data_IF_883162958332
#
_entry.id   IF_883162958332
#
_cell.length_a   1.000
_cell.length_b   1.000
_cell.length_c   1.000
_cell.angle_alpha   90.00
_cell.angle_beta   90.00
_cell.angle_gamma   90.00
#
_symmetry.space_group_name_H-M   'P 1'
#
loop_
_entity.id
_entity.type
_entity.pdbx_description
1 polymer ?
#
# COMPACT_ATOMS: atom_id res chain seq x y z
N UNK A 1 12.38 -10.94 57.15
CA UNK A 1 11.52 -11.88 56.19
C UNK A 1 12.43 -12.28 54.65
N UNK A 2 12.74 -13.41 54.72
CA UNK A 2 13.62 -13.73 53.57
C UNK A 2 12.94 -14.11 52.20
N UNK A 3 13.52 -13.67 51.59
CA UNK A 3 13.18 -13.57 49.88
C UNK A 3 14.33 -14.65 48.96
N UNK A 4 13.86 -15.70 48.73
CA UNK A 4 15.81 -16.29 48.36
C UNK A 4 15.66 -15.40 46.34
N UNK A 5 16.79 -15.03 46.28
CA UNK A 5 16.70 -15.07 44.83
C UNK A 5 16.89 -16.66 44.18
N UNK A 6 16.11 -16.83 42.82
CA UNK A 6 16.32 -17.84 41.87
C UNK A 6 17.28 -17.19 40.76
N UNK A 7 18.39 -18.15 40.28
CA UNK A 7 18.99 -18.22 39.15
C UNK A 7 18.80 -18.94 38.40
N UNK A 8 18.18 -18.51 37.17
CA UNK A 8 18.15 -19.52 35.98
C UNK A 8 19.14 -19.32 34.96
N UNK A 9 19.31 -20.92 35.32
CA UNK A 9 20.40 -21.40 34.04
C UNK A 9 19.62 -21.16 32.27
N UNK A 10 20.60 -20.34 32.05
CA UNK A 10 20.45 -20.19 30.33
C UNK A 10 21.17 -21.77 29.83
N UNK A 11 20.36 -22.36 29.21
CA UNK A 11 20.28 -23.67 28.80
C UNK A 11 20.64 -23.29 27.03
N UNK A 12 21.93 -23.06 26.32
CA UNK A 12 22.30 -23.39 24.92
C UNK A 12 22.15 -24.02 24.51
N UNK A 13 20.74 -24.29 23.12
CA UNK A 13 20.45 -25.84 22.74
C UNK A 13 21.18 -24.93 21.01
N UNK A 14 22.31 -25.59 20.66
CA UNK A 14 23.10 -25.98 19.24
C UNK A 14 22.83 -26.57 18.11
N UNK A 15 22.09 -25.99 17.08
CA UNK A 15 21.38 -26.27 16.00
C UNK A 15 22.72 -26.77 14.87
N UNK A 16 22.99 -28.03 14.51
CA UNK A 16 24.14 -28.16 13.84
C UNK A 16 23.93 -28.15 12.51
N UNK A 17 24.40 -27.16 11.34
CA UNK A 17 24.39 -27.32 10.07
C UNK A 17 24.73 -28.65 9.37
N UNK A 18 23.80 -29.52 8.64
CA UNK A 18 23.95 -30.59 8.00
C UNK A 18 24.15 -29.96 6.04
N UNK A 19 25.12 -29.87 5.71
CA UNK A 19 25.17 -29.82 4.04
C UNK A 19 25.48 -30.85 3.36
N UNK A 20 25.72 -30.79 2.27
CA UNK A 20 26.06 -31.95 0.90
C UNK A 20 25.51 -33.22 1.04
N UNK A 21 24.45 -33.93 -0.08
CA UNK A 21 24.48 -34.28 -0.94
C UNK A 21 23.14 -33.83 -2.16
N UNK A 22 24.04 -33.61 -3.13
CA UNK A 22 22.71 -33.93 -4.40
C UNK A 22 23.90 -34.30 -5.49
N UNK A 23 23.84 -35.23 -6.52
CA UNK A 23 24.48 -35.82 -7.17
C UNK A 23 24.59 -35.23 -8.65
N UNK A 24 25.25 -35.14 -9.47
CA UNK A 24 24.85 -34.25 -11.34
C UNK A 24 24.53 -35.53 -12.28
N UNK A 25 24.14 -35.72 -13.22
CA UNK A 25 23.99 -36.15 -14.58
C UNK A 25 24.64 -37.45 -14.66
N UNK A 26 23.84 -38.10 -15.74
CA UNK A 26 24.37 -37.61 -17.24
C UNK A 26 23.13 -36.82 -17.81
N UNK A 27 22.65 -36.78 -19.17
CA UNK A 27 24.00 -36.80 -20.58
C UNK A 27 23.46 -37.98 -21.33
N UNK A 28 22.61 -37.91 -22.51
CA UNK A 28 22.60 -36.69 -23.70
C UNK A 28 21.38 -36.64 -24.34
N UNK A 29 21.26 -36.01 -25.38
CA UNK A 29 21.72 -35.35 -26.75
C UNK A 29 21.69 -34.08 -27.14
N UNK A 30 22.27 -33.02 -27.68
CA UNK A 30 22.95 -32.36 -28.65
C UNK A 30 21.48 -32.59 -29.74
N UNK A 31 20.78 -31.29 -30.45
CA UNK A 31 20.34 -31.15 -31.68
C UNK A 31 20.64 -29.59 -31.76
N UNK A 32 21.36 -29.06 -33.13
CA UNK A 32 21.88 -27.96 -32.90
C UNK A 32 20.97 -26.97 -34.25
N UNK A 33 20.54 -26.03 -33.68
CA UNK A 33 20.06 -24.80 -34.45
C UNK A 33 20.65 -23.02 -33.71
N UNK A 34 21.22 -22.52 -34.84
CA UNK A 34 21.61 -21.36 -34.57
C UNK A 34 21.06 -20.13 -34.74
N UNK A 35 21.43 -19.15 -33.92
CA UNK A 35 20.80 -17.66 -34.35
C UNK A 35 19.35 -17.61 -34.27
N UNK A 36 18.73 -16.37 -33.69
CA UNK A 36 19.66 -15.12 -33.66
C UNK A 36 19.02 -14.61 -32.22
N UNK A 37 19.97 -14.08 -31.57
CA UNK A 37 19.96 -13.12 -30.46
C UNK A 37 18.89 -12.07 -30.78
N UNK A 38 17.62 -11.43 -29.98
CA UNK A 38 17.54 -10.54 -29.81
C UNK A 38 17.48 -10.06 -29.13
N UNK A 39 18.11 -9.27 -28.12
CA UNK A 39 18.41 -8.37 -27.35
C UNK A 39 17.23 -7.53 -27.61
N UNK A 40 16.13 -7.04 -26.91
CA UNK A 40 15.47 -6.57 -26.77
C UNK A 40 15.51 -5.97 -25.65
N UNK A 41 15.80 -4.29 -25.69
CA UNK A 41 16.70 -3.70 -24.49
C UNK A 41 15.73 -2.52 -24.23
N UNK A 42 14.90 -3.02 -22.93
CA UNK A 42 14.76 -1.93 -21.84
C UNK A 42 15.67 -1.15 -21.89
N UNK A 43 15.86 -0.22 -22.48
CA UNK A 43 16.39 1.53 -22.29
C UNK A 43 15.39 2.29 -21.73
N UNK A 44 15.27 1.70 -20.65
CA UNK A 44 14.59 2.84 -19.99
C UNK A 44 15.33 4.50 -19.87
N UNK A 45 14.40 4.85 -20.75
CA UNK A 45 14.99 6.45 -21.42
C UNK A 45 14.72 7.32 -19.92
N UNK A 46 16.13 7.51 -19.33
CA UNK A 46 16.14 7.99 -17.67
C UNK A 46 16.51 9.02 -18.10
N UNK A 47 15.80 10.09 -18.82
CA UNK A 47 16.22 11.81 -19.05
C UNK A 47 15.71 12.51 -17.48
N UNK A 48 16.53 12.85 -17.08
CA UNK A 48 16.36 13.39 -15.83
C UNK A 48 15.54 15.01 -16.07
N UNK A 49 15.64 15.15 -17.46
CA UNK A 49 14.16 16.57 -17.77
C UNK A 49 13.11 16.44 -17.12
N UNK A 50 12.68 14.93 -18.38
CA UNK A 50 11.56 14.48 -18.83
C UNK A 50 10.85 14.38 -16.84
N UNK A 51 11.68 13.14 -16.35
CA UNK A 51 11.26 13.06 -14.99
C UNK A 51 10.84 14.38 -14.11
N UNK A 52 12.17 15.16 -13.80
CA UNK A 52 11.67 16.50 -13.25
C UNK A 52 10.71 17.09 -13.59
N UNK A 53 10.12 17.39 -14.93
CA UNK A 53 8.59 17.93 -15.70
C UNK A 53 7.93 17.12 -15.50
N UNK A 54 8.04 16.19 -15.33
CA UNK A 54 6.59 14.93 -14.81
C UNK A 54 6.47 15.11 -13.30
N UNK A 55 7.54 15.29 -12.37
CA UNK A 55 6.84 14.90 -11.31
C UNK A 55 6.58 16.59 -10.60
N UNK A 56 7.16 17.76 -11.53
CA UNK A 56 6.03 19.20 -11.27
C UNK A 56 5.33 19.30 -11.76
N UNK A 57 4.55 18.40 -12.83
CA UNK A 57 3.06 18.00 -13.26
C UNK A 57 2.14 17.51 -12.28
N UNK A 58 2.65 16.61 -11.60
CA UNK A 58 2.00 15.85 -10.39
C UNK A 58 1.86 16.98 -9.08
N UNK A 59 2.91 17.39 -8.79
CA UNK A 59 2.60 18.22 -7.83
C UNK A 59 1.58 19.89 -7.99
N UNK A 60 1.90 20.10 -9.58
CA UNK A 60 0.63 21.15 -9.75
C UNK A 60 -0.99 20.89 -9.55
N UNK A 61 -0.65 19.37 -10.14
CA UNK A 61 -2.08 18.41 -9.77
C UNK A 61 -2.59 18.15 -8.45
N UNK A 62 -1.63 17.77 -7.47
CA UNK A 62 -1.98 17.76 -6.06
C UNK A 62 -2.43 19.33 -5.49
N UNK A 63 -1.85 19.98 -5.97
CA UNK A 63 -2.18 21.39 -5.77
C UNK A 63 -3.68 22.19 -6.02
N UNK A 64 -4.08 21.38 -7.06
CA UNK A 64 -5.22 21.85 -7.41
C UNK A 64 -6.31 21.15 -7.67
N UNK A 65 -6.19 19.70 -6.56
CA UNK A 65 -7.18 19.25 -6.31
C UNK A 65 -7.96 19.73 -5.04
N UNK A 66 -9.30 19.24 -5.36
CA UNK A 66 -10.74 19.35 -4.43
C UNK A 66 -9.80 19.42 -2.43
N UNK A 67 -9.94 19.68 -1.77
CA UNK A 67 -9.77 19.67 -0.57
C UNK A 67 -11.07 19.54 0.75
N UNK A 68 -10.71 17.96 0.88
CA UNK A 68 -12.21 17.76 1.88
C UNK A 68 -11.75 17.87 3.30
N UNK A 69 -12.28 18.80 3.86
CA UNK A 69 -12.67 19.12 4.96
C UNK A 69 -13.07 18.09 6.16
N UNK A 70 -12.54 17.89 7.45
CA UNK A 70 -13.19 17.15 8.37
C UNK A 70 -14.36 17.78 8.96
N UNK A 71 -15.26 16.48 9.88
CA UNK A 71 -15.65 15.17 9.38
C UNK A 71 -15.84 15.08 8.23
N UNK A 72 -15.44 13.75 7.83
CA UNK A 72 -16.23 13.05 6.71
C UNK A 72 -16.24 11.52 6.78
N UNK A 73 -17.46 10.33 6.21
CA UNK A 73 -17.58 9.11 5.72
C UNK A 73 -17.03 9.26 4.56
N UNK A 74 -16.21 7.72 4.56
CA UNK A 74 -15.80 7.10 3.33
C UNK A 74 -16.66 6.19 3.19
N UNK A 75 -17.03 5.62 2.27
CA UNK A 75 -17.71 4.64 1.87
C UNK A 75 -17.55 4.13 0.58
N UNK A 76 -16.43 4.35 -0.17
CA UNK A 76 -16.43 3.90 -1.58
C UNK A 76 -15.84 2.52 -1.97
N UNK A 77 -17.21 2.18 -2.78
CA UNK A 77 -17.10 0.46 -3.22
C UNK A 77 -17.29 0.88 -5.09
N UNK A 78 -17.67 -0.24 -5.54
CA UNK A 78 -18.16 -0.83 -6.57
C UNK A 78 -19.26 0.24 -7.33
N UNK A 79 -20.20 0.36 -6.12
CA UNK A 79 -21.97 1.18 -6.65
C UNK A 79 -21.18 2.66 -6.95
N UNK A 80 -20.11 3.25 -6.06
CA UNK A 80 -19.75 4.68 -5.92
C UNK A 80 -18.38 5.89 -6.45
N UNK A 81 -17.66 4.25 -6.92
CA UNK A 81 -16.56 4.52 -7.25
C UNK A 81 -16.98 5.65 -8.38
N UNK A 82 -15.98 7.02 -8.22
CA UNK A 82 -16.24 7.68 -9.39
C UNK A 82 -14.54 7.23 -10.66
N UNK A 83 -14.89 8.15 -12.14
CA UNK A 83 -14.29 7.62 -12.90
C UNK A 83 -12.76 8.37 -12.77
N UNK A 84 -11.36 7.70 -12.48
CA UNK A 84 -10.27 8.77 -12.62
C UNK A 84 -9.39 8.39 -13.41
N UNK A 85 -8.06 9.04 -14.00
CA UNK A 85 -7.25 8.81 -14.37
C UNK A 85 -6.14 7.91 -13.78
N UNK A 86 -5.79 7.30 -13.92
CA UNK A 86 -4.61 6.49 -13.29
C UNK A 86 -2.95 7.02 -13.62
N UNK A 87 -2.58 6.88 -12.36
CA UNK A 87 -1.18 7.31 -12.18
C UNK A 87 -0.41 7.09 -13.01
N UNK A 88 1.01 7.42 -13.26
CA UNK A 88 1.84 7.01 -14.19
C UNK A 88 3.08 6.26 -13.08
N UNK A 89 3.62 5.38 -13.91
CA UNK A 89 4.33 4.43 -13.42
C UNK A 89 5.65 5.22 -12.72
N UNK A 90 6.16 6.70 -13.40
CA UNK A 90 6.62 7.78 -12.73
C UNK A 90 5.91 8.18 -11.18
N UNK A 91 4.87 8.57 -11.07
CA UNK A 91 4.14 9.56 -10.53
C UNK A 91 4.40 8.19 -9.06
N UNK A 92 3.48 7.30 -9.14
CA UNK A 92 3.76 6.15 -8.26
C UNK A 92 5.05 6.06 -7.20
N UNK A 93 6.08 6.13 -8.19
CA UNK A 93 7.30 5.88 -7.79
C UNK A 93 7.69 7.00 -7.27
N UNK A 94 7.84 8.30 -7.84
CA UNK A 94 7.78 9.13 -7.43
C UNK A 94 7.37 9.53 -6.04
N UNK A 95 6.13 9.48 -6.12
CA UNK A 95 5.03 9.62 -4.49
C UNK A 95 5.36 7.95 -3.32
N UNK A 96 6.43 6.96 -3.73
CA UNK A 96 6.56 5.92 -2.95
C UNK A 96 5.79 5.11 -2.74
N UNK A 97 4.61 5.02 -3.70
CA UNK A 97 3.47 3.80 -3.06
C UNK A 97 4.36 2.56 -3.60
N UNK A 98 4.90 1.82 -3.74
CA UNK A 98 5.78 0.51 -3.67
C UNK A 98 5.99 0.65 -2.30
N UNK A 99 6.13 1.08 -1.41
CA UNK A 99 5.76 0.87 0.21
C UNK A 99 4.86 0.65 0.72
N UNK A 100 3.73 1.20 0.40
CA UNK A 100 2.56 1.16 0.82
C UNK A 100 1.42 -0.51 0.20
N UNK A 101 1.84 -0.63 -1.27
CA UNK A 101 0.85 -1.60 -1.82
C UNK A 101 2.60 -2.85 -1.91
N UNK A 102 3.16 -3.16 -1.29
CA UNK A 102 3.99 -4.24 -1.81
C UNK A 102 3.85 -5.82 -2.16
N UNK A 103 2.78 -5.70 -2.25
CA UNK A 103 1.78 -7.02 -3.62
C UNK A 103 2.37 -5.95 -4.85
N UNK A 104 2.89 -6.91 -5.72
CA UNK A 104 3.38 -6.51 -6.92
C UNK A 104 2.52 -5.37 -7.91
N UNK A 105 3.04 -4.40 -7.82
CA UNK A 105 2.29 -3.35 -8.96
C UNK A 105 1.97 -3.74 -10.24
N UNK A 106 2.40 -5.02 -10.54
CA UNK A 106 1.85 -5.60 -11.70
C UNK A 106 0.57 -6.00 -11.69
N UNK A 107 -0.34 -6.81 -10.05
CA UNK A 107 -1.52 -6.65 -9.94
C UNK A 107 -2.58 -5.65 -10.04
N UNK A 108 -1.94 -4.78 -9.33
CA UNK A 108 -2.87 -3.51 -8.91
C UNK A 108 -2.61 -2.33 -10.31
N UNK A 109 -3.80 -3.05 -11.50
CA UNK A 109 -4.46 -2.82 -12.44
C UNK A 109 -4.73 -0.97 -12.34
N UNK A 110 -5.17 -0.37 -11.60
CA UNK A 110 -5.09 1.01 -11.17
C UNK A 110 -4.80 1.44 -9.86
N UNK A 111 -4.20 2.66 -9.58
CA UNK A 111 -3.76 4.07 -8.59
C UNK A 111 -4.43 5.06 -8.92
N UNK A 112 -4.67 5.41 -8.42
CA UNK A 112 -5.04 7.05 -8.58
C UNK A 112 -5.66 8.04 -7.67
N UNK A 113 -5.10 9.38 -7.68
CA UNK A 113 -5.79 10.56 -6.23
C UNK A 113 -6.86 10.93 -6.78
N UNK A 114 -7.35 11.08 -5.52
CA UNK A 114 -9.04 11.23 -5.86
C UNK A 114 -9.57 12.82 -5.25
N UNK A 115 -8.40 12.79 -4.08
CA UNK A 115 -8.54 14.18 -3.50
C UNK A 115 -7.35 14.34 -2.54
N UNK A 116 -7.63 15.44 -1.99
CA UNK A 116 -6.77 16.21 -0.65
C UNK A 116 -7.44 16.15 0.57
N UNK A 117 -7.21 15.75 1.54
CA UNK A 117 -7.80 16.47 3.27
C UNK A 117 -6.95 17.01 3.80
N UNK A 118 -7.62 18.03 4.54
CA UNK A 118 -7.47 18.97 5.41
C UNK A 118 -7.26 18.23 6.84
N UNK A 119 -6.22 18.18 7.22
CA UNK A 119 -5.89 17.27 8.38
C UNK A 119 -4.51 18.31 9.24
N UNK A 120 -3.61 18.78 8.57
CA UNK A 120 -2.90 19.39 9.13
C UNK A 120 -2.01 19.90 7.85
N UNK A 121 -1.80 21.25 8.05
CA UNK A 121 -0.55 22.41 7.73
C UNK A 121 1.28 21.52 7.73
N UNK A 122 1.07 20.57 8.81
CA UNK A 122 2.81 20.11 8.47
C UNK A 122 2.69 18.91 7.64
N UNK A 123 1.85 18.43 7.14
CA UNK A 123 2.12 17.02 6.32
C UNK A 123 1.10 16.87 4.75
N UNK A 124 1.28 16.55 4.28
CA UNK A 124 0.07 16.07 2.86
C UNK A 124 -0.66 15.30 3.21
N UNK A 125 -1.80 15.28 3.25
CA UNK A 125 -2.53 14.05 2.83
C UNK A 125 -3.72 13.74 1.74
N UNK A 126 -3.83 12.48 1.24
CA UNK A 126 -4.22 12.20 0.07
C UNK A 126 -5.68 11.32 0.36
N UNK A 127 -6.40 11.19 -0.79
CA UNK A 127 -7.17 10.25 -0.23
C UNK A 127 -6.44 9.52 -1.77
N UNK A 128 -6.09 8.38 -1.56
CA UNK A 128 -6.00 7.42 -2.82
C UNK A 128 -6.59 6.31 -3.24
N UNK A 129 -7.36 6.61 -4.68
CA UNK A 129 -8.05 5.18 -4.79
C UNK A 129 -7.40 3.62 -5.40
N UNK A 130 -7.62 2.49 -5.36
CA UNK A 130 -6.99 1.63 -5.66
C UNK A 130 -7.61 0.40 -6.13
N UNK A 131 -7.40 -0.24 -7.40
CA UNK A 131 -8.04 -1.17 -8.13
C UNK A 131 -7.03 -2.12 -8.27
N UNK A 132 -7.18 -4.05 -7.47
CA UNK A 132 -6.20 -5.07 -8.11
C UNK A 132 -6.99 -5.78 -8.58
N UNK A 133 -7.12 -6.07 -10.24
CA UNK A 133 -7.90 -7.02 -10.38
C UNK A 133 -9.19 -6.58 -11.05
N UNK A 134 -10.61 -7.34 -11.33
CA UNK A 134 -11.73 -7.22 -11.52
C UNK A 134 -12.32 -6.84 -10.16
N UNK A 135 -12.13 -7.42 -9.20
CA UNK A 135 -12.60 -8.17 -7.95
C UNK A 135 -12.66 -7.47 -6.39
N UNK A 136 -11.12 -6.52 -6.28
CA UNK A 136 -11.22 -5.55 -5.31
C UNK A 136 -10.88 -4.07 -5.27
N UNK A 137 -11.43 -3.41 -4.80
CA UNK A 137 -11.28 -1.96 -4.14
C UNK A 137 -11.04 -1.12 -3.15
N UNK A 138 -10.29 -0.59 -3.19
CA UNK A 138 -9.95 0.35 -1.95
C UNK A 138 -9.59 1.71 -1.54
N UNK A 139 -9.97 2.63 -0.88
CA UNK A 139 -9.05 3.72 -0.85
C UNK A 139 -8.33 3.43 0.55
N UNK A 140 -7.47 4.22 0.37
CA UNK A 140 -6.22 4.83 1.67
C UNK A 140 -6.11 5.91 1.82
N UNK A 141 -6.33 6.55 3.00
CA UNK A 141 -5.35 8.05 3.47
C UNK A 141 -4.11 7.54 3.72
N UNK A 142 -3.51 8.09 2.87
CA UNK A 142 -1.49 8.59 2.62
C UNK A 142 -1.35 9.52 3.35
N UNK A 143 -0.75 10.22 4.63
CA UNK A 143 0.21 11.20 4.54
C UNK A 143 1.42 10.96 3.86
N UNK A 144 1.81 12.51 3.53
CA UNK A 144 3.30 12.61 2.96
C UNK A 144 4.29 13.65 3.76
N UNK A 145 5.36 13.48 3.69
CA UNK A 145 6.20 15.08 3.67
C UNK A 145 5.58 15.89 3.24
N UNK A 146 6.15 17.37 3.29
CA UNK A 146 6.17 18.13 2.18
C UNK A 146 6.67 18.11 0.89
N UNK A 147 7.78 17.10 0.98
CA UNK A 147 8.82 16.57 0.34
C UNK A 147 8.13 15.39 -0.75
N UNK A 148 6.89 14.98 -0.30
CA UNK A 148 6.27 13.70 -0.66
C UNK A 148 6.47 12.29 -0.41
N UNK A 149 7.49 12.34 0.43
CA UNK A 149 7.70 11.02 1.19
C UNK A 149 6.36 10.21 1.96
N UNK A 150 6.15 9.49 1.87
CA UNK A 150 5.20 8.43 2.65
C UNK A 150 5.51 8.75 3.90
N UNK A 151 5.16 9.31 4.90
CA UNK A 151 5.07 9.54 6.37
C UNK A 151 4.35 7.86 6.97
N UNK A 152 3.06 7.85 6.57
CA UNK A 152 1.93 6.60 7.43
C UNK A 152 1.00 6.63 6.51
N UNK A 153 -0.20 5.31 6.08
CA UNK A 153 -0.97 5.28 5.99
C UNK A 153 -2.05 4.42 6.64
N UNK A 154 -3.64 4.82 6.05
CA UNK A 154 -4.40 3.43 6.20
C UNK A 154 -5.21 3.34 5.40
N UNK A 155 -5.86 1.99 5.19
CA UNK A 155 -7.16 1.62 4.23
C UNK A 155 -8.51 2.43 5.06
N UNK A 156 -8.96 2.95 4.58
CA UNK A 156 -10.35 3.76 4.88
C UNK A 156 -11.45 3.48 4.32
N UNK A 157 -11.89 2.80 2.93
CA UNK A 157 -12.74 1.94 2.57
C UNK A 157 -12.07 0.79 1.73
N UNK A 158 -12.98 -0.65 1.91
CA UNK A 158 -12.46 -1.65 0.89
C UNK A 158 -13.94 -2.18 0.56
N UNK A 159 -14.54 -2.65 -0.67
CA UNK A 159 -14.99 -3.77 -1.18
C UNK A 159 -14.56 -4.55 -2.10
N UNK A 160 -15.05 -5.98 -1.68
CA UNK A 160 -14.58 -7.25 -2.73
C UNK A 160 -16.01 -8.08 -3.46
N UNK A 161 -15.76 -8.06 -4.25
CA UNK A 161 -17.01 -8.64 -5.56
C UNK A 161 -17.47 -10.11 -6.23
N UNK A 162 -16.08 -10.68 -6.27
CA UNK A 162 -16.22 -11.84 -6.87
C UNK A 162 -17.22 -12.90 -5.96
N UNK A 163 -16.88 -12.77 -4.34
CA UNK A 163 -17.74 -13.70 -3.47
C UNK A 163 -19.24 -12.34 -2.62
N UNK A 164 -18.00 -11.12 -2.80
CA UNK A 164 -19.48 -10.18 -2.07
C UNK A 164 -19.51 -9.90 -0.60
N UNK A 165 -18.61 -10.35 -0.01
CA UNK A 165 -18.45 -10.81 1.18
C UNK A 165 -17.59 -9.83 2.36
N UNK A 166 -16.71 -8.97 1.75
CA UNK A 166 -16.11 -8.29 2.51
C UNK A 166 -16.31 -7.06 2.48
N UNK A 167 -16.56 -5.67 3.26
CA UNK A 167 -17.04 -4.23 2.98
C UNK A 167 -16.08 -3.46 4.24
N UNK A 168 -15.17 -2.31 4.06
CA UNK A 168 -15.25 -1.55 5.08
C UNK A 168 -15.55 -0.51 4.78
N UNK A 169 -16.28 0.70 5.51
CA UNK A 169 -16.54 1.89 5.45
C UNK A 169 -15.63 2.76 6.54
N UNK A 170 -15.94 4.01 6.66
CA UNK A 170 -14.85 5.20 7.25
C UNK A 170 -15.77 6.50 7.87
N UNK A 171 -15.38 6.76 9.27
CA UNK A 171 -15.48 8.03 9.94
C UNK A 171 -14.14 8.45 10.54
N UNK A 172 -13.74 9.78 9.32
CA UNK A 172 -12.64 10.34 9.58
C UNK A 172 -13.38 12.03 10.19
N UNK A 173 -11.93 12.30 11.54
CA UNK A 173 -12.56 12.93 12.25
C UNK A 173 -10.98 13.85 12.95
N UNK A 174 -11.32 15.27 13.30
CA UNK A 174 -9.75 15.59 13.65
C UNK A 174 -9.08 14.65 15.13
N UNK A 175 -7.68 14.46 14.49
CA UNK A 175 -7.05 13.07 15.58
C UNK A 175 -7.12 11.78 15.35
N UNK A 176 -8.60 11.18 14.89
CA UNK A 176 -9.08 10.00 15.22
C UNK A 176 -9.85 9.33 13.45
N UNK A 177 -9.81 8.47 13.31
CA UNK A 177 -10.18 7.45 12.00
C UNK A 177 -11.33 6.06 12.93
N UNK A 178 -12.53 6.05 12.64
CA UNK A 178 -12.84 5.11 12.91
C UNK A 178 -13.41 4.18 11.59
N UNK A 179 -12.64 2.70 11.61
CA UNK A 179 -13.39 2.51 10.24
C UNK A 179 -14.12 0.72 10.89
N UNK A 180 -15.16 1.11 10.13
CA UNK A 180 -15.83 -0.25 10.30
C UNK A 180 -16.42 -1.61 9.10
N UNK A 181 -15.19 -2.69 9.33
CA UNK A 181 -15.22 -3.76 8.31
C UNK A 181 -16.16 -4.89 8.73
N UNK A 182 -17.10 -4.80 7.97
CA UNK A 182 -18.17 -5.93 7.62
C UNK A 182 -17.31 -7.26 6.92
N UNK A 183 -17.79 -8.49 7.46
CA UNK A 183 -17.61 -9.86 6.91
C UNK A 183 -19.31 -10.51 6.67
N UNK A 184 -19.69 -10.83 5.54
CA UNK A 184 -20.97 -10.98 5.26
C UNK A 184 -20.98 -12.28 4.62
N UNK A 185 -19.83 -13.01 4.86
CA UNK A 185 -19.77 -14.26 4.57
C UNK A 185 -20.33 -15.54 4.73
N UNK A 186 -20.69 -15.30 6.17
CA UNK A 186 -21.17 -16.45 6.98
C UNK A 186 -22.53 -16.02 8.13
N UNK A 187 -21.76 -14.97 8.99
CA UNK A 187 -22.95 -14.02 9.65
C UNK A 187 -22.21 -12.96 9.30
N UNK A 188 -23.28 -12.24 9.40
CA UNK A 188 -23.00 -10.57 9.53
C UNK A 188 -22.04 -10.37 10.83
N UNK A 189 -21.32 -9.60 10.59
CA UNK A 189 -20.07 -9.10 11.71
C UNK A 189 -19.18 -8.03 11.36
N UNK A 190 -19.67 -6.57 12.33
CA UNK A 190 -18.51 -5.66 11.93
C UNK A 190 -17.84 -5.57 13.26
N UNK A 191 -16.50 -5.54 12.93
CA UNK A 191 -15.72 -4.81 13.10
C UNK A 191 -14.99 -3.53 13.17
N UNK A 192 -15.07 -2.81 14.90
CA UNK A 192 -14.73 -1.73 14.70
C UNK A 192 -12.99 -1.52 14.62
N UNK A 193 -12.52 -0.55 14.40
CA UNK A 193 -11.14 -0.81 14.56
C UNK A 193 -10.77 0.98 14.49
N UNK A 194 -10.21 1.55 15.70
CA UNK A 194 -9.68 2.81 15.79
C UNK A 194 -8.17 3.60 15.44
N UNK A 195 -8.09 4.23 14.72
CA UNK A 195 -6.70 4.38 15.07
C UNK A 195 -6.45 6.28 15.49
N UNK A 196 -5.78 6.72 15.66
CA UNK A 196 -5.42 7.69 16.76
C UNK A 196 -4.21 8.72 15.70
N UNK A 197 -4.84 9.45 15.24
CA UNK A 197 -3.68 10.51 14.10
C UNK A 197 -2.79 11.31 14.33
N UNK A 198 -1.56 11.24 14.80
CA UNK A 198 -0.48 12.09 15.64
C UNK A 198 -0.74 13.53 14.60
N UNK A 199 0.07 14.00 15.14
CA UNK A 199 0.09 15.75 15.20
C UNK A 199 1.25 15.76 13.76
N UNK A 200 2.52 14.31 13.81
CA UNK A 200 3.18 13.87 13.23
C UNK A 200 2.99 13.43 11.56
N UNK A 201 1.58 12.95 11.80
CA UNK A 201 1.31 12.24 10.50
C UNK A 201 1.21 10.55 10.28
N UNK A 202 1.67 9.91 11.93
CA UNK A 202 1.47 8.92 12.17
C UNK A 202 0.11 8.44 12.69
N UNK A 203 -0.27 6.94 12.35
CA UNK A 203 -1.66 6.48 12.23
C UNK A 203 -1.61 5.56 13.78
N UNK A 204 -1.85 5.21 14.58
CA UNK A 204 -1.84 4.79 15.63
C UNK A 204 -2.71 3.78 16.20
N UNK A 205 -2.55 2.27 16.41
CA UNK A 205 -4.13 1.27 16.61
C UNK A 205 -4.30 2.24 18.48
N UNK A 206 -5.51 2.59 18.39
CA UNK A 206 -6.05 2.82 20.10
C UNK A 206 -6.58 1.48 20.24
N UNK A 207 -5.20 1.00 21.13
CA UNK A 207 -5.79 -0.63 21.90
C UNK A 207 -5.99 -0.02 23.21
#
# INVERSE_FOLDING_TARGET
MNIRNIVFCSLALIVSCSFFHCQAAPQDKESTHAAQLSADGSNADNDPKKLVRDTSQLMALIQDLEVRELPFYDSTNFDNVAEHEPLSADWIRFLGLERIYPHDLKTVDKVWIRERVNISDRFISLILGVQPGDSELFTSLVNFSKDYEVIDFATIAYDEIAEGCMRTESYLKKGKISTYASDFCYQEKTDTTELVLQSNGLMISDQ
#
